data_IF_032133647766
#
_entry.id   IF_032133647766
#
_cell.length_a   1.000
_cell.length_b   1.000
_cell.length_c   1.000
_cell.angle_alpha   90.00
_cell.angle_beta   90.00
_cell.angle_gamma   90.00
#
_symmetry.space_group_name_H-M   'P 1'
#
loop_
_entity.id
_entity.type
_entity.pdbx_description
1 polymer ?
#
# COMPACT_ATOMS: atom_id res chain seq x y z
N UNK A 1 -16.69 -18.01 -13.31
CA UNK A 1 -15.88 -16.83 -12.69
C UNK A 1 -16.32 -15.65 -13.74
N UNK A 2 -16.63 -14.58 -12.71
CA UNK A 2 -16.89 -13.26 -13.15
C UNK A 2 -15.83 -12.52 -13.61
N UNK A 3 -16.42 -11.34 -14.65
CA UNK A 3 -14.90 -10.56 -15.20
C UNK A 3 -14.51 -9.53 -14.16
N UNK A 4 -15.40 -9.33 -13.19
CA UNK A 4 -14.74 -9.19 -11.93
C UNK A 4 -13.96 -9.56 -11.10
N UNK A 5 -14.53 -10.81 -10.78
CA UNK A 5 -13.43 -11.41 -9.73
C UNK A 5 -11.64 -11.94 -10.93
N UNK A 6 -12.33 -11.68 -12.16
CA UNK A 6 -10.46 -11.90 -12.61
C UNK A 6 -10.23 -10.72 -12.65
N UNK A 7 -10.93 -10.02 -12.67
CA UNK A 7 -10.47 -8.09 -12.51
C UNK A 7 -9.45 -7.92 -10.74
N UNK A 8 -10.34 -8.43 -9.64
CA UNK A 8 -9.78 -8.06 -8.24
C UNK A 8 -8.34 -9.20 -8.45
N UNK A 9 -8.67 -10.34 -8.93
CA UNK A 9 -6.96 -11.56 -9.00
C UNK A 9 -5.78 -10.87 -9.49
N UNK A 10 -6.70 -9.93 -11.01
CA UNK A 10 -4.88 -9.35 -11.42
C UNK A 10 -4.64 -8.48 -10.45
N UNK A 11 -5.45 -7.61 -10.44
CA UNK A 11 -4.94 -6.43 -8.83
C UNK A 11 -4.57 -6.59 -8.38
N UNK A 12 -5.13 -7.73 -7.38
CA UNK A 12 -4.10 -8.42 -5.91
C UNK A 12 -2.88 -8.77 -6.88
N UNK A 13 -2.57 -9.15 -7.87
CA UNK A 13 -1.36 -10.13 -8.85
C UNK A 13 -0.72 -8.89 -9.02
N UNK A 14 -0.65 -7.67 -9.58
CA UNK A 14 -0.11 -6.65 -9.76
C UNK A 14 0.42 -5.83 -8.27
N UNK A 15 -0.41 -5.51 -7.81
CA UNK A 15 -0.13 -5.38 -6.30
C UNK A 15 1.36 -6.19 -5.78
N UNK A 16 1.02 -7.52 -5.45
CA UNK A 16 2.26 -8.64 -5.39
C UNK A 16 3.71 -7.91 -5.77
N UNK A 17 3.45 -7.85 -7.53
CA UNK A 17 4.26 -7.66 -8.35
C UNK A 17 5.41 -6.68 -7.84
N UNK A 18 4.46 -5.67 -7.76
CA UNK A 18 4.81 -3.76 -7.27
C UNK A 18 5.87 -4.28 -6.27
N UNK A 19 5.16 -4.55 -5.02
CA UNK A 19 5.79 -5.02 -3.36
C UNK A 19 7.02 -5.44 -3.92
N UNK A 20 6.83 -6.79 -4.60
CA UNK A 20 7.81 -7.79 -4.59
C UNK A 20 9.28 -7.09 -5.63
N UNK A 21 8.69 -6.60 -6.54
CA UNK A 21 9.60 -5.41 -7.23
C UNK A 21 10.55 -4.22 -6.50
N UNK A 22 9.97 -3.56 -5.79
CA UNK A 22 9.83 -2.67 -4.96
C UNK A 22 10.87 -2.95 -3.48
N UNK A 23 10.41 -4.67 -2.90
CA UNK A 23 11.53 -5.00 -1.64
C UNK A 23 12.81 -5.30 -2.67
N UNK A 24 12.88 -5.55 -4.30
CA UNK A 24 13.86 -6.16 -4.01
C UNK A 24 14.99 -5.30 -4.83
N UNK A 25 14.22 -4.36 -5.19
CA UNK A 25 15.14 -2.96 -6.14
C UNK A 25 15.94 -2.46 -4.83
N UNK A 26 15.00 -2.18 -4.07
CA UNK A 26 15.62 -1.45 -2.31
C UNK A 26 16.51 -2.16 -1.19
N UNK A 27 16.48 -3.70 -1.50
CA UNK A 27 17.32 -4.42 -0.90
C UNK A 27 18.58 -4.33 -1.56
N UNK A 28 18.39 -4.44 -2.93
CA UNK A 28 19.68 -4.74 -3.92
C UNK A 28 20.57 -3.31 -4.02
N UNK A 29 19.79 -2.42 -3.46
CA UNK A 29 20.41 -1.02 -3.66
C UNK A 29 21.62 -1.07 -2.31
N UNK A 30 20.72 -1.51 -1.04
CA UNK A 30 21.13 -1.95 0.18
C UNK A 30 22.05 -3.05 0.28
N UNK A 31 22.75 -3.84 -0.82
CA UNK A 31 22.90 -4.98 -0.62
C UNK A 31 22.76 -6.19 0.93
N UNK A 32 21.57 -5.59 1.15
CA UNK A 32 21.31 -6.90 2.59
C UNK A 32 19.95 -8.01 1.82
N UNK A 33 20.21 -8.90 0.80
CA UNK A 33 19.34 -9.67 0.10
C UNK A 33 18.68 -10.80 1.49
N UNK A 34 19.69 -10.85 2.41
CA UNK A 34 18.96 -11.48 3.87
C UNK A 34 17.87 -10.91 4.26
N UNK A 35 17.34 -9.93 4.06
CA UNK A 35 16.33 -9.54 4.99
C UNK A 35 14.97 -8.87 3.59
N UNK A 36 15.24 -9.91 2.55
CA UNK A 36 14.05 -9.55 1.42
C UNK A 36 12.72 -9.82 2.16
N UNK A 37 12.80 -11.46 2.60
CA UNK A 37 11.59 -12.21 3.19
C UNK A 37 11.03 -11.10 4.39
N UNK A 38 12.00 -10.75 5.34
CA UNK A 38 11.07 -10.37 6.49
C UNK A 38 10.58 -8.80 5.77
N UNK A 39 11.23 -7.95 4.93
CA UNK A 39 10.81 -6.83 4.46
C UNK A 39 9.38 -7.07 4.11
N UNK A 40 9.60 -7.81 2.47
CA UNK A 40 7.94 -8.25 1.99
C UNK A 40 7.44 -8.91 2.88
N UNK A 41 7.28 -9.24 3.99
CA UNK A 41 6.31 -10.09 5.01
C UNK A 41 6.11 -8.69 5.43
N UNK A 42 6.57 -7.94 6.38
CA UNK A 42 6.01 -6.84 6.86
C UNK A 42 5.45 -5.61 5.48
N UNK A 43 5.66 -5.72 4.72
CA UNK A 43 4.95 -4.39 4.00
C UNK A 43 3.53 -5.79 3.83
N UNK A 44 3.78 -6.59 2.57
CA UNK A 44 2.29 -7.38 3.12
C UNK A 44 1.47 -7.29 4.24
N UNK A 45 1.85 -7.73 5.65
CA UNK A 45 1.45 -7.80 6.58
C UNK A 45 0.56 -6.39 7.10
N UNK A 46 1.65 -5.53 6.80
CA UNK A 46 0.50 -4.12 7.43
C UNK A 46 -0.53 -4.02 6.43
N UNK A 47 0.31 -4.06 5.12
CA UNK A 47 -0.69 -3.50 4.01
C UNK A 47 -2.20 -4.45 4.20
N UNK A 48 -2.14 -5.90 4.21
CA UNK A 48 -3.35 -6.51 4.96
C UNK A 48 -4.43 -6.27 6.18
N UNK A 49 -3.44 -5.58 7.11
CA UNK A 49 -4.04 -5.12 8.45
C UNK A 49 -4.68 -3.98 8.15
N UNK A 50 -4.33 -2.64 7.18
CA UNK A 50 -4.66 -1.45 7.38
C UNK A 50 -5.97 -1.41 5.86
N UNK A 51 -5.76 -2.69 5.07
CA UNK A 51 -7.30 -3.13 4.44
C UNK A 51 -7.98 -3.54 5.19
N UNK A 52 -7.29 -4.38 6.90
CA UNK A 52 -9.16 -5.05 7.50
C UNK A 52 -9.52 -3.58 8.06
N UNK A 53 -8.45 -3.08 8.71
CA UNK A 53 -9.03 -1.75 9.41
C UNK A 53 -10.08 -0.60 8.44
N UNK A 54 -9.40 -0.81 7.70
CA UNK A 54 -10.37 0.27 6.26
C UNK A 54 -11.61 -0.13 5.88
N UNK A 55 -11.55 -1.57 5.61
CA UNK A 55 -12.88 -2.13 5.62
C UNK A 55 -14.50 -1.72 6.28
N UNK A 56 -13.99 -1.44 7.68
CA UNK A 56 -15.20 -0.95 8.14
C UNK A 56 -15.69 0.36 8.31
N UNK A 57 -14.56 1.22 7.99
CA UNK A 57 -14.75 2.42 7.38
C UNK A 57 -14.82 3.07 6.28
N UNK A 58 -14.56 2.38 5.19
CA UNK A 58 -15.19 2.36 4.28
C UNK A 58 -16.78 2.26 3.99
N UNK A 59 -17.48 1.14 4.78
CA UNK A 59 -18.42 0.38 4.84
C UNK A 59 -19.59 1.76 5.63
N UNK A 60 -18.63 2.53 6.41
CA UNK A 60 -19.13 3.25 7.16
C UNK A 60 -19.30 5.06 6.09
N UNK A 61 -18.49 4.90 5.56
CA UNK A 61 -18.38 6.38 4.28
C UNK A 61 -19.54 6.29 3.57
N UNK A 62 -19.74 4.62 2.73
CA UNK A 62 -20.99 3.76 2.02
C UNK A 62 -22.03 4.61 2.50
N UNK A 63 -22.31 4.43 3.28
CA UNK A 63 -23.90 4.45 4.11
C UNK A 63 -24.28 6.25 4.69
N UNK A 64 -22.90 7.12 5.40
CA UNK A 64 -23.21 7.99 5.62
C UNK A 64 -21.82 8.92 5.04
N UNK A 65 -21.67 9.48 3.80
CA UNK A 65 -20.35 10.34 3.42
C UNK A 65 -19.52 11.35 4.14
N UNK A 66 -20.72 11.77 4.79
CA UNK A 66 -20.25 12.94 5.64
C UNK A 66 -20.19 13.18 6.84
N UNK A 67 -20.19 11.23 7.44
CA UNK A 67 -19.63 11.17 8.60
C UNK A 67 -18.03 11.73 9.10
N UNK A 68 -17.57 13.02 9.42
CA UNK A 68 -16.65 13.29 10.17
C UNK A 68 -15.86 12.33 10.74
N UNK A 69 -16.08 11.16 11.72
CA UNK A 69 -15.21 10.39 12.62
C UNK A 69 -14.75 9.14 11.36
N UNK A 70 -15.35 8.77 10.40
CA UNK A 70 -15.24 8.36 9.31
C UNK A 70 -13.93 8.91 8.27
N UNK A 71 -14.11 9.78 8.47
CA UNK A 71 -13.55 10.68 7.55
C UNK A 71 -12.19 10.76 8.08
N UNK A 72 -11.80 11.28 9.29
CA UNK A 72 -10.96 11.86 10.02
C UNK A 72 -10.06 9.86 10.59
N UNK A 73 -10.83 9.13 10.54
CA UNK A 73 -10.28 7.87 10.39
C UNK A 73 -9.45 7.37 9.26
N UNK A 74 -10.34 7.41 8.16
CA UNK A 74 -9.35 7.04 7.13
C UNK A 74 -8.23 7.85 6.15
N UNK A 75 -8.27 9.31 7.27
CA UNK A 75 -7.13 10.05 6.78
C UNK A 75 -5.82 9.63 7.66
N UNK A 76 -6.11 9.38 9.25
CA UNK A 76 -5.50 8.41 10.13
C UNK A 76 -4.79 7.23 9.56
N UNK A 77 -5.46 6.59 8.73
CA UNK A 77 -5.15 5.28 8.26
C UNK A 77 -4.00 5.15 7.16
N UNK A 78 -4.18 6.38 5.90
CA UNK A 78 -3.15 7.32 4.92
C UNK A 78 -1.96 7.50 5.75
N UNK A 79 -2.14 8.21 6.86
CA UNK A 79 -0.96 8.47 7.17
C UNK A 79 -0.01 7.48 7.99
N UNK A 80 -0.96 7.14 8.97
CA UNK A 80 -0.06 5.61 9.70
C UNK A 80 0.23 4.22 7.92
N UNK A 81 -0.22 4.21 7.62
CA UNK A 81 0.27 3.37 6.33
C UNK A 81 1.55 4.13 5.48
N UNK A 82 1.55 5.14 5.28
CA UNK A 82 2.43 6.11 5.07
C UNK A 82 3.99 6.49 6.07
N UNK A 83 3.84 6.26 7.52
CA UNK A 83 4.79 6.46 8.58
C UNK A 83 5.28 4.97 8.52
N UNK A 84 4.21 3.88 8.61
CA UNK A 84 4.43 2.41 8.91
C UNK A 84 5.65 2.13 8.03
N UNK A 85 5.44 2.42 6.74
CA UNK A 85 6.26 1.95 5.32
C UNK A 85 7.44 2.61 5.57
N UNK A 86 7.59 3.88 5.61
CA UNK A 86 8.61 4.59 6.08
C UNK A 86 9.46 3.82 7.27
N UNK A 87 9.20 3.61 8.20
CA UNK A 87 9.42 2.69 9.15
C UNK A 87 10.34 1.30 8.65
N UNK A 88 9.19 0.37 8.10
CA UNK A 88 10.08 -0.56 7.43
C UNK A 88 10.95 -0.73 6.34
N UNK A 89 11.19 0.57 5.61
CA UNK A 89 11.71 0.88 4.46
C UNK A 89 13.07 1.74 5.43
N UNK A 90 13.12 2.54 6.60
CA UNK A 90 14.04 2.67 7.29
C UNK A 90 15.02 1.76 7.33
N UNK A 91 14.14 0.69 8.11
CA UNK A 91 14.83 -0.69 8.73
C UNK A 91 15.52 -1.77 7.52
N UNK A 92 14.73 -1.83 6.63
CA UNK A 92 15.73 -2.31 5.76
C UNK A 92 17.12 -1.78 5.27
N UNK A 93 16.39 -0.51 5.16
CA UNK A 93 17.74 0.16 4.00
C UNK A 93 18.70 0.74 4.91
N UNK A 94 18.45 0.90 6.69
CA UNK A 94 19.22 1.22 7.45
C UNK A 94 19.74 2.62 7.04
N UNK A 95 18.83 3.29 6.68
CA UNK A 95 19.10 4.26 6.63
C UNK A 95 18.09 5.66 7.20
N UNK A 96 18.29 7.24 7.11
CA UNK A 96 17.59 7.76 7.71
C UNK A 96 16.28 8.24 7.94
N UNK A 97 15.41 8.05 8.56
CA UNK A 97 13.99 8.23 8.71
C UNK A 97 13.36 9.60 7.63
N UNK A 98 14.03 10.71 7.21
CA UNK A 98 13.36 11.39 6.35
C UNK A 98 13.94 10.81 4.67
N UNK A 99 14.93 9.89 4.93
CA UNK A 99 15.68 9.27 3.27
C UNK A 99 13.94 8.11 3.39
N UNK A 100 13.61 7.59 4.20
CA UNK A 100 12.81 6.35 3.78
C UNK A 100 11.51 6.62 3.60
N UNK A 101 11.65 7.96 4.09
CA UNK A 101 10.17 8.23 4.28
C UNK A 101 9.69 9.52 2.26
N UNK A 102 10.90 9.92 2.64
CA UNK A 102 10.92 9.90 0.54
C UNK A 102 10.43 9.24 -0.13
N UNK A 103 11.26 7.77 -0.04
CA UNK A 103 11.34 6.65 -0.57
C UNK A 103 9.84 6.17 -0.50
N UNK A 104 9.27 5.73 0.82
CA UNK A 104 8.14 5.68 0.68
C UNK A 104 6.43 6.04 0.27
N UNK A 105 7.41 7.58 0.34
CA UNK A 105 6.30 8.28 -0.64
C UNK A 105 6.10 7.69 -2.04
N UNK A 106 7.54 7.89 -2.69
CA UNK A 106 7.69 7.34 -4.18
C UNK A 106 7.01 5.96 -4.31
N UNK A 107 6.83 4.85 -3.28
CA UNK A 107 6.66 3.47 -3.60
C UNK A 107 5.07 4.10 -3.50
N UNK A 108 4.42 4.57 -3.05
CA UNK A 108 3.13 4.37 -2.75
C UNK A 108 2.55 5.42 -3.45
N UNK A 109 2.72 6.27 -3.99
CA UNK A 109 2.41 7.13 -5.62
C UNK A 109 2.78 6.73 -6.79
N UNK A 110 3.79 5.64 -6.75
CA UNK A 110 4.08 5.02 -7.98
C UNK A 110 3.16 3.94 -8.11
N UNK A 111 2.87 3.01 -6.62
CA UNK A 111 2.11 1.70 -6.89
C UNK A 111 0.52 2.50 -7.04
N UNK A 112 -0.03 3.90 -7.04
CA UNK A 112 -1.00 4.53 -7.15
C UNK A 112 -1.46 4.44 -8.54
N UNK A 113 -0.32 5.09 -8.92
CA UNK A 113 -0.22 6.27 -10.47
C UNK A 113 -0.10 4.18 -10.99
N UNK A 114 0.41 3.32 -10.90
CA UNK A 114 0.39 1.47 -12.04
C UNK A 114 -0.95 1.72 -11.67
N UNK A 115 -1.61 1.29 -10.45
CA UNK A 115 -2.98 0.91 -10.35
C UNK A 115 -4.13 1.65 -10.60
N UNK A 116 -4.18 2.94 -10.92
CA UNK A 116 -4.77 3.80 -11.54
C UNK A 116 -4.82 3.79 -13.16
N UNK A 117 -3.48 3.61 -13.80
CA UNK A 117 -3.10 3.43 -15.67
C UNK A 117 -3.95 1.65 -15.94
N UNK A 118 -3.61 0.85 -14.97
CA UNK A 118 -4.14 -0.64 -15.13
C UNK A 118 -5.75 -1.02 -15.17
N UNK A 119 -6.12 -0.41 -14.09
CA UNK A 119 -7.32 -1.01 -13.62
C UNK A 119 -8.33 0.63 -13.39
N UNK A 120 -8.85 1.49 -14.68
CA UNK A 120 -9.11 2.95 -14.64
C UNK A 120 -10.86 2.77 -14.07
N UNK A 121 -11.41 1.53 -14.31
CA UNK A 121 -12.97 0.99 -14.26
C UNK A 121 -13.41 1.10 -12.98
N UNK A 122 -12.33 1.13 -12.16
CA UNK A 122 -12.98 1.32 -10.19
C UNK A 122 -13.26 2.64 -9.97
N UNK A 123 -13.10 3.51 -10.70
CA UNK A 123 -13.20 5.05 -10.69
C UNK A 123 -15.41 5.04 -11.21
N UNK A 124 -16.07 5.84 -9.59
CA UNK A 124 -17.27 5.91 -10.04
C UNK A 124 -17.57 7.04 -10.99
N UNK A 125 -16.85 7.41 -12.14
CA UNK A 125 -17.41 8.35 -12.97
C UNK A 125 -18.29 7.51 -13.88
N UNK A 126 -20.07 7.65 -13.37
CA UNK A 126 -20.97 8.05 -13.99
C UNK A 126 -21.90 7.57 -13.15
#
# INVERSE_FOLDING_TARGET
MSVNDLNALLQVAVELIIILGFSNLALSIAKKRQRFVQTTCALLGTDALISLCAAPVIATLSISPNNGLALLAIISLIIWHWLITAHIIRHALSQSFSFALGIAFLYIFSAYQIMGVLFPTMNPTN
#
